data_IF_529462805954
#
_entry.id   IF_529462805954
#
_cell.length_a   1.000
_cell.length_b   1.000
_cell.length_c   1.000
_cell.angle_alpha   90.00
_cell.angle_beta   90.00
_cell.angle_gamma   90.00
#
_symmetry.space_group_name_H-M   'P 1'
#
loop_
_entity.id
_entity.type
_entity.pdbx_description
1 polymer ?
#
# COMPACT_ATOMS: atom_id res chain seq x y z
N UNK A 1 -0.79 11.08 20.74
CA UNK A 1 -0.17 9.81 20.05
C UNK A 1 -1.22 9.11 19.88
N UNK A 2 -2.43 9.54 18.83
CA UNK A 2 -3.52 8.82 18.29
C UNK A 2 -3.55 8.81 16.76
N UNK A 3 -3.02 9.92 15.93
CA UNK A 3 -2.84 10.05 14.15
C UNK A 3 -2.34 9.05 13.71
N UNK A 4 -1.80 7.95 14.30
CA UNK A 4 -1.43 6.61 13.42
C UNK A 4 -2.13 5.80 12.60
N UNK A 5 -3.75 5.45 13.22
CA UNK A 5 -4.88 4.26 12.86
C UNK A 5 -6.07 5.76 12.89
N UNK A 6 -5.61 6.68 12.32
CA UNK A 6 -6.52 8.02 11.80
C UNK A 6 -6.41 7.68 10.23
N UNK A 7 -5.00 7.61 9.64
CA UNK A 7 -4.79 7.86 8.35
C UNK A 7 -4.96 6.64 7.74
N UNK A 8 -5.23 5.25 8.03
CA UNK A 8 -5.80 4.14 7.19
C UNK A 8 -7.30 4.46 7.64
N UNK A 9 -7.49 4.68 8.52
CA UNK A 9 -8.80 5.01 7.99
C UNK A 9 -9.84 6.43 7.09
N UNK A 10 -8.85 6.93 6.73
CA UNK A 10 -8.73 7.88 6.28
C UNK A 10 -8.98 7.79 4.73
N UNK A 11 -8.04 6.42 4.52
CA UNK A 11 -8.04 5.88 2.98
C UNK A 11 -9.56 5.25 2.39
N UNK A 12 -9.95 5.30 1.34
CA UNK A 12 -11.04 4.65 0.73
C UNK A 12 -11.12 3.41 0.47
N UNK A 13 -12.07 2.50 0.89
CA UNK A 13 -12.58 1.24 0.74
C UNK A 13 -12.77 0.54 -0.42
N UNK A 14 -12.17 1.27 -1.52
CA UNK A 14 -11.73 0.59 -3.23
C UNK A 14 -10.30 1.07 -3.39
N UNK A 15 -10.08 0.46 -5.06
CA UNK A 15 -9.25 0.29 -5.71
C UNK A 15 -8.50 2.35 -5.89
N UNK A 16 -7.24 1.91 -5.75
CA UNK A 16 -6.99 3.59 -5.39
C UNK A 16 -5.75 3.93 -6.98
N UNK A 17 -6.81 5.45 -7.31
CA UNK A 17 -5.76 6.04 -8.47
C UNK A 17 -4.61 6.38 -8.10
N UNK A 18 -4.10 6.72 -9.38
CA UNK A 18 -2.33 7.83 -9.16
C UNK A 18 -2.94 9.04 -8.09
N UNK A 19 -3.93 9.67 -8.48
CA UNK A 19 -4.80 11.05 -8.06
C UNK A 19 -5.08 10.73 -6.38
N UNK A 20 -5.64 9.68 -6.06
CA UNK A 20 -5.80 9.42 -4.43
C UNK A 20 -4.38 9.03 -3.95
N UNK A 21 -3.53 8.21 -4.57
CA UNK A 21 -2.35 7.90 -3.52
C UNK A 21 -1.46 9.19 -3.66
N UNK A 22 -1.60 10.15 -4.62
CA UNK A 22 -0.83 11.68 -4.63
C UNK A 22 -1.71 12.27 -3.43
N UNK A 23 -2.86 12.60 -2.79
CA UNK A 23 -3.69 13.13 -2.27
C UNK A 23 -3.10 12.24 -0.55
N UNK A 24 -3.13 11.07 -0.38
CA UNK A 24 -2.57 10.33 0.46
C UNK A 24 -1.03 10.49 0.93
N UNK A 25 -0.04 11.33 0.07
CA UNK A 25 1.17 11.64 0.18
C UNK A 25 0.93 13.14 0.58
N UNK A 26 0.38 13.45 0.19
CA UNK A 26 0.15 14.93 0.78
C UNK A 26 -0.57 15.34 1.98
N UNK A 27 -0.88 14.26 2.68
CA UNK A 27 -1.65 14.06 3.73
C UNK A 27 -0.57 14.35 4.79
N UNK A 28 -1.35 14.97 6.27
CA UNK A 28 -0.94 15.23 7.21
C UNK A 28 -0.21 14.08 8.07
N UNK A 29 1.34 14.11 8.78
CA UNK A 29 1.62 13.03 9.29
C UNK A 29 2.08 12.27 8.11
N UNK A 30 1.93 11.86 6.96
CA UNK A 30 2.59 11.27 5.57
C UNK A 30 3.47 11.95 5.22
N UNK A 31 4.72 11.18 5.41
CA UNK A 31 6.75 11.75 4.54
C UNK A 31 5.93 11.33 3.09
N UNK A 32 5.89 10.13 3.09
CA UNK A 32 5.65 9.65 1.26
C UNK A 32 4.09 8.73 1.38
N UNK A 33 3.67 8.55 0.34
CA UNK A 33 2.69 6.93 -0.19
C UNK A 33 3.27 6.48 -1.59
N UNK A 34 3.20 5.24 -1.17
CA UNK A 34 3.68 4.50 -2.59
C UNK A 34 3.16 3.79 -3.03
N UNK A 35 3.09 3.58 -4.14
CA UNK A 35 2.31 2.21 -4.90
C UNK A 35 3.46 1.12 -5.22
N UNK A 36 3.65 0.12 -4.58
CA UNK A 36 4.89 -0.88 -5.07
C UNK A 36 4.62 -1.33 -6.05
N UNK A 37 2.97 -1.45 -6.69
CA UNK A 37 2.35 -2.42 -7.89
C UNK A 37 1.01 -1.58 -8.50
N UNK A 38 1.41 -1.13 -9.83
CA UNK A 38 0.14 -0.94 -10.46
C UNK A 38 -0.68 -1.68 -11.34
N UNK A 39 -1.66 -1.82 -11.08
CA UNK A 39 -2.23 -2.51 -11.89
C UNK A 39 -3.62 -1.93 -13.18
N UNK A 40 -3.87 -2.80 -14.87
CA UNK A 40 -4.42 -2.08 -15.47
C UNK A 40 -5.72 -2.91 -15.50
N UNK A 41 -6.63 -2.12 -15.72
CA UNK A 41 -7.80 -3.28 -15.04
C UNK A 41 -8.14 -3.53 -16.70
N UNK A 42 -9.36 -4.89 -16.58
CA UNK A 42 -9.15 -5.12 -18.07
C UNK A 42 -10.17 -4.48 -18.71
N UNK A 43 -11.18 -3.80 -17.73
CA UNK A 43 -11.92 -2.90 -18.42
C UNK A 43 -12.14 -1.74 -17.43
N UNK A 44 -12.33 -0.68 -17.87
CA UNK A 44 -12.37 0.77 -17.48
C UNK A 44 -10.57 1.58 -18.37
N UNK A 45 -10.30 2.51 -17.63
CA UNK A 45 -9.46 3.33 -17.97
C UNK A 45 -8.36 3.80 -16.54
N UNK A 46 -7.26 4.08 -16.72
CA UNK A 46 -6.04 3.97 -15.27
C UNK A 46 -6.25 3.17 -15.06
N UNK A 47 -4.65 3.58 -14.32
CA UNK A 47 -4.07 2.62 -13.72
C UNK A 47 -4.50 2.30 -11.86
N UNK A 48 -5.12 1.41 -11.57
CA UNK A 48 -5.22 1.50 -10.12
C UNK A 48 -4.28 0.50 -9.53
N UNK A 49 -4.09 0.74 -7.91
CA UNK A 49 -3.89 -0.10 -6.98
C UNK A 49 -4.28 -0.57 -5.86
N UNK A 50 -4.19 -1.29 -5.11
CA UNK A 50 -4.58 -2.42 -4.13
C UNK A 50 -3.38 -2.04 -2.79
N UNK A 51 -2.39 -1.76 -3.08
CA UNK A 51 -1.35 -2.02 -2.53
C UNK A 51 -0.76 -0.64 -1.96
N UNK A 52 -0.30 -0.31 -0.76
CA UNK A 52 0.07 1.04 -0.77
C UNK A 52 1.22 0.99 0.75
N UNK A 53 2.10 1.74 0.49
CA UNK A 53 3.25 1.49 1.37
C UNK A 53 3.03 3.28 1.75
N UNK A 54 3.23 3.27 3.35
CA UNK A 54 2.86 4.65 3.51
C UNK A 54 4.27 4.60 4.87
N UNK A 55 4.96 5.48 4.45
CA UNK A 55 5.79 6.35 5.18
C UNK A 55 5.85 7.53 6.39
N UNK A 56 5.65 7.77 7.71
CA UNK A 56 6.08 8.13 8.48
C UNK A 56 7.25 8.65 9.18
N UNK A 57 7.08 9.51 10.28
CA UNK A 57 8.81 10.01 10.72
C UNK A 57 9.44 8.96 11.26
N UNK A 58 9.09 7.79 11.73
CA UNK A 58 9.18 6.71 12.81
C UNK A 58 8.57 5.26 11.77
N UNK A 59 8.05 4.97 11.38
CA UNK A 59 7.49 3.88 10.65
C UNK A 59 7.50 4.21 9.09
N UNK A 60 7.39 2.57 8.28
CA UNK A 60 7.37 2.16 6.92
C UNK A 60 6.17 0.79 7.28
N UNK A 61 5.01 1.50 6.62
CA UNK A 61 3.96 0.30 6.76
C UNK A 61 3.51 -0.05 5.22
N UNK A 62 3.16 -1.51 5.48
CA UNK A 62 2.75 -2.12 3.83
C UNK A 62 1.37 -2.57 4.50
N UNK A 63 0.29 -2.06 3.42
CA UNK A 63 -0.79 -2.06 3.41
C UNK A 63 -1.55 -2.44 2.40
N UNK A 64 -2.48 -3.63 2.36
CA UNK A 64 -3.27 -4.06 1.13
C UNK A 64 -4.26 -4.45 1.52
N UNK A 65 -4.96 -3.99 0.62
CA UNK A 65 -6.52 -4.15 0.38
C UNK A 65 -7.08 -5.58 0.08
N UNK A 66 -8.21 -5.75 0.94
CA UNK A 66 -8.44 -7.12 1.50
C UNK A 66 -10.36 -7.37 0.89
N UNK A 67 -10.29 -8.30 0.43
CA UNK A 67 -12.19 -8.25 -0.17
C UNK A 67 -12.33 -8.41 1.56
N UNK A 68 -13.60 -7.51 1.24
CA UNK A 68 -14.43 -7.80 2.95
C UNK A 68 -13.68 -6.74 4.42
N UNK A 69 -12.53 -7.06 3.92
CA UNK A 69 -11.98 -6.14 5.30
C UNK A 69 -11.28 -5.08 5.27
N UNK A 70 -11.01 -4.91 3.97
CA UNK A 70 -10.87 -3.29 3.97
C UNK A 70 -9.55 -3.20 3.52
N UNK A 71 -8.77 -2.39 4.13
CA UNK A 71 -7.20 -2.05 3.97
C UNK A 71 -6.67 -2.72 5.32
N UNK A 72 -5.37 -4.06 5.07
CA UNK A 72 -5.05 -4.33 6.52
C UNK A 72 -3.44 -3.93 6.25
N UNK A 73 -2.65 -3.81 7.39
CA UNK A 73 -1.42 -3.84 7.13
C UNK A 73 -1.09 -5.20 7.66
N UNK A 74 -0.25 -5.57 6.55
CA UNK A 74 0.55 -6.78 6.51
C UNK A 74 1.83 -6.84 6.31
N UNK A 75 2.12 -5.16 6.91
CA UNK A 75 4.16 -5.28 7.21
C UNK A 75 4.11 -3.97 7.86
N UNK A 76 4.57 -4.05 9.37
CA UNK A 76 5.21 -2.40 9.95
C UNK A 76 6.39 -2.94 10.28
N UNK A 77 7.30 -1.63 10.14
CA UNK A 77 8.39 -1.89 10.92
C UNK A 77 8.87 -0.40 11.25
N UNK A 78 9.76 -0.21 12.32
CA UNK A 78 10.02 1.42 12.81
C UNK A 78 11.28 1.75 12.30
N UNK A 79 11.89 2.71 12.49
CA UNK A 79 13.29 3.05 11.92
C UNK A 79 13.56 4.36 12.72
N UNK A 80 15.05 4.50 13.39
CA UNK A 80 15.31 5.33 14.30
C UNK A 80 16.11 6.65 13.41
N UNK A 81 16.80 6.43 12.25
CA UNK A 81 17.69 7.37 11.55
C UNK A 81 17.93 6.88 10.49
N UNK A 82 18.19 7.57 9.20
CA UNK A 82 18.51 7.39 7.99
C UNK A 82 18.95 6.12 7.36
N UNK A 83 19.80 5.82 8.20
CA UNK A 83 20.99 4.56 7.72
C UNK A 83 19.89 2.81 7.98
N UNK A 84 18.79 3.44 9.13
CA UNK A 84 17.79 1.91 9.11
C UNK A 84 16.70 2.32 8.33
N UNK A 85 16.68 3.65 7.81
CA UNK A 85 15.44 3.47 7.22
C UNK A 85 15.48 3.33 5.96
N UNK A 86 16.62 3.26 5.15
CA UNK A 86 16.83 2.76 3.83
C UNK A 86 16.40 1.31 3.59
N UNK A 87 17.41 0.23 5.11
CA UNK A 87 16.88 -0.92 5.12
C UNK A 87 15.43 -1.41 5.52
N UNK A 88 15.10 -0.88 6.54
CA UNK A 88 13.18 -0.72 6.30
C UNK A 88 12.78 -0.71 5.23
N UNK A 89 12.95 0.28 4.48
CA UNK A 89 12.01 0.61 3.29
C UNK A 89 12.63 -0.45 2.18
N UNK A 90 13.68 -1.16 2.19
CA UNK A 90 13.92 -1.70 1.04
C UNK A 90 13.28 -3.23 1.74
N UNK A 91 13.34 -4.08 3.18
CA UNK A 91 12.70 -4.58 3.35
C UNK A 91 11.03 -5.20 3.08
N UNK A 92 10.70 -4.01 3.48
CA UNK A 92 9.19 -3.79 3.37
C UNK A 92 8.82 -3.90 1.93
N UNK A 93 9.37 -2.87 0.84
CA UNK A 93 9.14 -2.99 -0.25
C UNK A 93 9.14 -4.44 -1.11
N UNK A 94 10.25 -4.95 -0.54
CA UNK A 94 10.40 -6.40 -1.18
C UNK A 94 9.25 -7.35 -0.57
N UNK A 95 9.09 -7.49 0.37
CA UNK A 95 7.44 -7.69 1.14
C UNK A 95 6.37 -7.67 0.33
N UNK A 96 5.95 -6.15 0.18
CA UNK A 96 4.95 -5.66 -0.79
C UNK A 96 5.10 -6.27 -1.84
N UNK A 97 6.17 -6.16 -2.53
CA UNK A 97 6.21 -6.89 -4.20
C UNK A 97 5.75 -8.36 -3.90
N UNK A 98 7.07 -8.97 -3.37
CA UNK A 98 6.50 -10.64 -3.18
C UNK A 98 5.02 -10.96 -2.49
N UNK A 99 4.42 -10.47 -1.82
CA UNK A 99 3.05 -10.51 -1.77
C UNK A 99 2.22 -9.86 -2.53
N UNK A 100 2.17 -8.78 -3.55
CA UNK A 100 1.15 -8.30 -4.20
C UNK A 100 1.14 -9.57 -5.33
N UNK A 101 2.64 -9.96 -5.95
CA UNK A 101 2.59 -10.57 -7.12
C UNK A 101 2.24 -11.90 -6.92
N UNK A 102 2.03 -12.38 -6.10
CA UNK A 102 1.41 -13.42 -5.27
C UNK A 102 -0.28 -13.89 -5.15
N UNK A 103 -0.27 -12.42 -4.79
CA UNK A 103 -2.07 -12.21 -4.86
C UNK A 103 -2.76 -11.57 -6.19
N UNK A 104 -2.01 -11.12 -6.98
CA UNK A 104 -2.76 -10.80 -8.03
C UNK A 104 -2.32 -12.17 -9.10
N UNK A 105 -1.36 -12.88 -9.15
CA UNK A 105 -1.30 -14.44 -9.60
C UNK A 105 -2.09 -15.38 -9.26
N UNK A 106 -2.75 -15.17 -8.20
CA UNK A 106 -3.89 -15.74 -7.72
C UNK A 106 -5.17 -15.46 -8.02
N UNK A 107 -5.41 -14.58 -8.38
CA UNK A 107 -6.57 -14.11 -8.50
C UNK A 107 -6.81 -13.56 -10.01
N UNK A 108 -5.51 -13.89 -10.96
CA UNK A 108 -5.64 -14.22 -12.11
C UNK A 108 -6.11 -15.84 -12.55
N UNK A 109 -5.41 -16.73 -11.96
CA UNK A 109 -5.65 -17.81 -11.83
C UNK A 109 -7.14 -18.42 -11.60
N UNK A 110 -7.76 -17.49 -10.12
CA UNK A 110 -9.28 -17.60 -10.35
C UNK A 110 -10.27 -17.12 -10.66
N UNK A 111 -9.74 -15.73 -11.55
CA UNK A 111 -10.68 -15.20 -12.32
C UNK A 111 -10.29 -15.51 -13.78
N UNK A 112 -9.84 -16.70 -13.97
CA UNK A 112 -9.75 -17.71 -15.54
C UNK A 112 -10.96 -18.84 -15.24
N UNK A 113 -11.18 -19.51 -14.27
CA UNK A 113 -13.00 -19.85 -14.03
C UNK A 113 -13.97 -19.34 -13.72
N UNK A 114 -14.62 -18.95 -14.99
CA UNK A 114 -15.78 -18.28 -15.25
C UNK A 114 -16.01 -18.89 -16.33
#
# INVERSE_FOLDING_TARGET
>A
MSDRSDIISSIPDEPLSHSVVEAIDAANGVQRAISPTWQTPIQGEGEFTEDLIIITDDHVRYLSRERGEGWVIKREETYADDEEFEHVMDDVHDYACDYSEERIEKKMREGYVE
#
